data_IF_135856170054
#
_entry.id   IF_135856170054
#
_cell.length_a   1.000
_cell.length_b   1.000
_cell.length_c   1.000
_cell.angle_alpha   90.00
_cell.angle_beta   90.00
_cell.angle_gamma   90.00
#
_symmetry.space_group_name_H-M   'P 1'
#
loop_
_entity.id
_entity.type
_entity.pdbx_description
1 polymer ?
#
# COMPACT_ATOMS: atom_id res chain seq x y z
N UNK A 1 -5.15 19.25 7.70
CA UNK A 1 -6.63 18.73 7.99
C UNK A 1 -6.59 17.48 9.22
N UNK A 2 -7.16 17.66 10.66
CA UNK A 2 -7.14 16.69 11.01
C UNK A 2 -8.42 15.85 11.48
N UNK A 3 -8.94 14.58 11.33
CA UNK A 3 -9.90 14.08 11.73
C UNK A 3 -9.67 13.20 12.32
N UNK A 4 -10.58 13.17 13.32
CA UNK A 4 -10.29 11.75 14.71
C UNK A 4 -8.59 11.69 15.05
N UNK A 5 -7.77 12.22 14.89
CA UNK A 5 -6.16 12.38 15.39
C UNK A 5 -5.29 11.23 14.78
N UNK A 6 -6.01 11.11 13.50
CA UNK A 6 -5.37 10.48 12.76
C UNK A 6 -5.02 11.21 11.63
N UNK A 7 -3.55 11.64 10.94
CA UNK A 7 -2.86 12.46 10.37
C UNK A 7 -3.30 11.99 8.77
N UNK A 8 -4.46 12.18 7.71
CA UNK A 8 -3.81 12.09 6.81
C UNK A 8 -2.71 12.52 5.96
N UNK A 9 -1.85 11.12 5.13
CA UNK A 9 -1.01 11.00 4.48
C UNK A 9 0.00 10.04 5.29
N UNK A 10 -0.31 9.55 6.48
CA UNK A 10 0.25 8.48 7.15
C UNK A 10 0.25 6.90 6.64
N UNK A 11 1.03 6.51 5.65
CA UNK A 11 1.19 5.22 4.75
C UNK A 11 0.76 4.12 5.06
N UNK A 12 0.72 3.96 6.71
CA UNK A 12 0.40 2.97 7.50
C UNK A 12 -1.02 2.68 8.33
N UNK A 13 -1.97 3.56 7.87
CA UNK A 13 -3.03 3.60 9.12
C UNK A 13 -4.31 3.96 8.62
N UNK A 14 -4.90 3.89 6.93
CA UNK A 14 -6.04 3.87 6.67
C UNK A 14 -6.04 3.16 5.29
N UNK A 15 -6.93 2.00 5.20
CA UNK A 15 -7.43 1.26 4.39
C UNK A 15 -7.62 2.19 3.13
N UNK A 16 -7.37 1.69 1.56
CA UNK A 16 -7.93 2.23 0.32
C UNK A 16 -9.47 3.02 0.45
N UNK A 17 -10.29 2.10 1.10
CA UNK A 17 -11.27 2.46 1.15
C UNK A 17 -12.10 3.34 2.37
N UNK A 18 -11.28 3.36 3.10
CA UNK A 18 -11.36 4.45 4.57
C UNK A 18 -11.14 5.97 3.78
N UNK A 19 -9.77 5.82 3.11
CA UNK A 19 -9.29 7.38 1.80
C UNK A 19 -10.51 7.74 0.96
N UNK A 20 -11.16 6.42 0.33
CA UNK A 20 -12.31 6.99 -0.69
C UNK A 20 -13.26 7.24 0.34
N UNK A 21 -13.30 6.98 1.29
CA UNK A 21 -14.71 7.49 1.57
C UNK A 21 -14.81 8.95 2.60
N UNK A 22 -13.41 9.33 2.40
CA UNK A 22 -13.22 10.61 3.38
C UNK A 22 -12.53 11.29 2.22
N UNK A 23 -12.49 11.06 0.62
CA UNK A 23 -12.58 11.98 -0.41
C UNK A 23 -13.65 12.46 -0.81
N UNK A 24 -13.95 11.47 -0.59
CA UNK A 24 -16.07 11.29 -1.15
C UNK A 24 -16.87 12.38 -0.09
N UNK A 25 -16.79 12.44 1.12
CA UNK A 25 -17.15 13.16 1.87
C UNK A 25 -16.57 14.81 1.94
N UNK A 26 -15.27 14.73 1.64
CA UNK A 26 -14.31 15.80 1.57
C UNK A 26 -14.87 16.72 0.21
N UNK A 27 -15.70 16.33 -0.54
CA UNK A 27 -16.35 16.97 -1.85
C UNK A 27 -15.41 16.77 -2.82
N UNK A 28 -14.41 16.10 -3.04
CA UNK A 28 -13.78 15.95 -4.43
C UNK A 28 -14.45 15.34 -5.26
N UNK A 29 -14.21 15.98 -6.62
CA UNK A 29 -14.95 14.79 -7.81
C UNK A 29 -14.48 13.73 -8.15
N UNK A 30 -15.04 13.33 -8.48
CA UNK A 30 -15.52 11.81 -8.74
C UNK A 30 -13.85 11.11 -9.62
N UNK A 31 -13.64 12.36 -10.47
CA UNK A 31 -12.38 11.92 -11.30
C UNK A 31 -11.44 12.38 -10.75
N UNK A 32 -11.09 13.21 -9.37
CA UNK A 32 -9.58 13.27 -8.78
C UNK A 32 -9.76 11.91 -7.79
N UNK A 33 -11.34 11.90 -7.04
CA UNK A 33 -10.60 10.34 -6.21
C UNK A 33 -10.15 9.02 -7.24
N UNK A 34 -11.17 8.62 -8.29
CA UNK A 34 -10.54 8.31 -9.05
C UNK A 34 -9.03 7.87 -9.30
N UNK A 35 -8.30 9.16 -9.77
CA UNK A 35 -7.12 9.19 -10.19
C UNK A 35 -6.27 9.30 -9.00
N UNK A 36 -6.43 9.81 -7.87
CA UNK A 36 -5.65 9.53 -6.19
C UNK A 36 -6.04 7.95 -6.27
N UNK A 37 -7.10 7.09 -5.82
CA UNK A 37 -7.17 6.04 -5.87
C UNK A 37 -6.34 4.51 -6.60
N UNK A 38 -6.45 5.55 -8.05
CA UNK A 38 -5.71 4.32 -8.73
C UNK A 38 -4.17 4.45 -7.85
N UNK A 39 -3.00 5.64 -8.43
CA UNK A 39 -1.96 5.95 -7.79
C UNK A 39 -1.76 5.06 -6.35
N UNK A 40 -2.29 4.87 -5.05
CA UNK A 40 -2.22 4.01 -4.43
C UNK A 40 -2.29 2.86 -4.80
N UNK A 41 -3.26 2.22 -5.65
CA UNK A 41 -3.35 0.82 -5.97
C UNK A 41 -2.40 0.44 -6.39
N UNK A 42 -1.78 1.24 -7.47
CA UNK A 42 -0.23 1.05 -8.38
C UNK A 42 1.20 0.92 -6.81
N UNK A 43 0.93 1.62 -6.29
CA UNK A 43 1.75 1.99 -5.22
C UNK A 43 1.86 0.77 -4.43
N UNK A 44 0.69 -0.17 -4.05
CA UNK A 44 0.65 -1.03 -3.24
C UNK A 44 1.17 -2.12 -4.04
N UNK A 45 0.55 -2.79 -5.36
CA UNK A 45 1.27 -3.51 -6.51
C UNK A 45 2.77 -3.11 -6.38
N UNK A 46 2.96 -2.60 -6.43
CA UNK A 46 4.70 -2.28 -6.70
C UNK A 46 5.05 -2.70 -5.36
N UNK A 47 4.83 -2.32 -4.01
CA UNK A 47 4.94 -2.85 -2.60
C UNK A 47 4.77 -4.34 -2.68
N UNK A 48 3.74 -4.96 -2.75
CA UNK A 48 2.95 -6.28 -2.94
C UNK A 48 4.19 -7.55 -3.57
N UNK A 49 4.91 -6.54 -4.80
CA UNK A 49 5.74 -7.36 -5.75
C UNK A 49 7.08 -7.41 -5.29
N UNK A 50 7.62 -6.12 -4.49
CA UNK A 50 8.69 -6.49 -4.09
C UNK A 50 8.95 -7.37 -2.39
N UNK A 51 7.83 -7.01 -1.55
CA UNK A 51 7.65 -8.04 -0.97
C UNK A 51 7.37 -9.51 -1.45
N UNK A 52 7.24 -9.73 -1.99
CA UNK A 52 6.91 -11.37 -2.97
C UNK A 52 8.03 -11.90 -3.73
N UNK A 53 9.03 -11.02 -4.09
CA UNK A 53 10.36 -11.20 -4.46
C UNK A 53 11.08 -11.43 -3.55
N UNK A 54 11.36 -10.47 -2.25
CA UNK A 54 12.85 -10.75 -0.97
C UNK A 54 11.89 -11.93 -0.42
N UNK A 55 10.75 -12.35 0.24
CA UNK A 55 10.13 -13.70 0.39
C UNK A 55 10.47 -14.90 -0.27
N UNK A 56 10.87 -14.72 -2.11
CA UNK A 56 11.06 -15.89 -2.48
C UNK A 56 12.92 -15.86 -2.92
N UNK A 57 13.13 -14.66 -2.47
CA UNK A 57 14.65 -14.87 -2.45
C UNK A 57 15.32 -15.07 -0.46
N UNK A 58 14.43 -15.42 0.24
CA UNK A 58 15.28 -15.96 1.43
C UNK A 58 14.67 -17.29 1.22
N UNK A 59 13.77 -17.93 0.38
CA UNK A 59 13.70 -19.27 0.50
C UNK A 59 14.87 -19.66 0.06
N UNK A 60 15.64 -19.01 -1.53
CA UNK A 60 16.55 -19.65 -1.98
C UNK A 60 17.52 -19.80 -1.17
N UNK A 61 17.61 -18.74 -0.56
CA UNK A 61 18.90 -18.60 0.12
C UNK A 61 19.27 -19.44 1.42
N UNK A 62 17.91 -19.82 1.98
CA UNK A 62 17.88 -20.84 2.78
C UNK A 62 18.26 -22.38 2.24
N UNK A 63 17.67 -22.31 0.77
CA UNK A 63 17.95 -23.83 0.19
C UNK A 63 19.78 -23.87 -0.04
N UNK A 64 20.42 -22.89 -0.25
CA UNK A 64 21.70 -22.75 -0.62
C UNK A 64 22.64 -23.23 0.68
N UNK A 65 22.07 -22.26 1.97
CA UNK A 65 22.76 -22.59 3.34
C UNK A 65 22.57 -24.20 3.64
N UNK A 66 21.80 -25.03 3.33
CA UNK A 66 21.61 -26.27 3.54
C UNK A 66 21.99 -26.87 2.93
N UNK A 67 22.25 -26.71 1.46
CA UNK A 67 23.39 -27.83 0.79
C UNK A 67 24.57 -27.45 0.91
N UNK A 68 24.98 -26.50 1.89
CA UNK A 68 27.05 -26.17 2.14
C UNK A 68 27.01 -27.27 3.21
N UNK A 69 26.48 -27.16 4.14
CA UNK A 69 26.63 -27.80 5.23
C UNK A 69 26.13 -29.44 5.51
#
# INVERSE_FOLDING_TARGET
MKVDGKTIGDERQFTIEEQFHDWFHEGLSAEDVSIKIKTMYEDYCVWKEAKQKAFGESFKKLNQEKNEN
#
